data_IF_416680905447
#
_entry.id   IF_416680905447
#
_cell.length_a   1.000
_cell.length_b   1.000
_cell.length_c   1.000
_cell.angle_alpha   90.00
_cell.angle_beta   90.00
_cell.angle_gamma   90.00
#
_symmetry.space_group_name_H-M   'P 1'
#
loop_
_entity.id
_entity.type
_entity.pdbx_description
1 polymer ?
#
# COMPACT_ATOMS: atom_id res chain seq x y z
N UNK A 1 61.77 -39.87 27.93
CA UNK A 1 60.73 -39.70 28.60
C UNK A 1 60.26 -38.52 29.09
N UNK A 2 59.97 -37.55 28.66
CA UNK A 2 58.81 -36.18 28.98
C UNK A 2 59.31 -35.19 30.18
N UNK A 3 59.57 -34.16 30.65
CA UNK A 3 59.67 -32.79 30.94
C UNK A 3 60.43 -33.02 32.26
N UNK A 4 60.90 -31.44 32.86
CA UNK A 4 59.99 -30.37 32.53
C UNK A 4 60.83 -28.81 32.14
N UNK A 5 60.32 -27.70 31.89
CA UNK A 5 60.58 -26.35 32.28
C UNK A 5 61.62 -26.00 33.08
N UNK A 6 62.14 -24.64 32.24
CA UNK A 6 61.93 -23.06 33.27
C UNK A 6 62.50 -22.06 32.69
N UNK A 7 61.56 -21.00 32.32
CA UNK A 7 61.75 -19.51 32.35
C UNK A 7 63.40 -19.16 33.24
N UNK A 8 63.86 -18.16 32.52
CA UNK A 8 63.78 -16.41 32.93
C UNK A 8 64.40 -16.03 31.89
N UNK A 9 64.66 -14.35 32.16
CA UNK A 9 64.75 -13.19 31.50
C UNK A 9 66.28 -12.26 31.58
N UNK A 10 66.58 -11.66 30.24
CA UNK A 10 67.14 -10.21 30.08
C UNK A 10 68.38 -9.96 30.38
N UNK A 11 69.37 -9.17 29.90
CA UNK A 11 68.73 -7.59 29.13
C UNK A 11 69.84 -7.05 27.93
N UNK A 12 69.46 -6.32 27.13
CA UNK A 12 70.27 -5.11 26.40
C UNK A 12 70.63 -5.16 25.45
N UNK A 13 71.09 -3.76 24.39
CA UNK A 13 70.70 -2.43 24.40
C UNK A 13 70.94 -2.15 23.32
N UNK A 14 70.42 -1.17 22.53
CA UNK A 14 71.34 0.17 21.71
C UNK A 14 71.45 -0.36 20.44
N UNK A 15 70.93 0.50 19.12
CA UNK A 15 70.50 0.60 18.88
C UNK A 15 70.69 1.14 16.80
N UNK A 16 70.56 2.12 16.13
CA UNK A 16 69.16 3.24 16.21
C UNK A 16 69.10 3.12 14.04
N UNK A 17 68.30 3.22 13.78
CA UNK A 17 67.74 3.33 12.69
C UNK A 17 66.32 3.91 11.89
N UNK A 18 66.31 4.75 12.12
CA UNK A 18 66.19 5.77 10.81
C UNK A 18 64.38 5.39 10.74
N UNK A 19 63.39 6.99 10.99
CA UNK A 19 62.22 7.65 10.40
C UNK A 19 62.45 7.30 9.53
N UNK A 20 61.19 6.48 9.05
CA UNK A 20 60.59 6.65 7.32
C UNK A 20 58.85 6.37 7.60
N UNK A 21 58.43 7.73 8.26
CA UNK A 21 56.72 7.47 8.11
C UNK A 21 55.66 7.47 7.14
N UNK A 22 55.36 6.39 6.70
CA UNK A 22 54.74 6.00 5.58
C UNK A 22 53.15 5.99 6.03
N UNK A 23 52.76 7.02 6.37
CA UNK A 23 51.55 7.22 6.66
C UNK A 23 50.55 6.31 5.55
N UNK A 24 50.29 5.08 5.91
CA UNK A 24 49.31 4.46 5.18
C UNK A 24 47.75 4.99 5.07
N UNK A 25 47.72 5.64 3.72
CA UNK A 25 46.76 6.83 3.54
C UNK A 25 45.09 5.53 3.32
N UNK A 26 44.35 5.76 4.71
CA UNK A 26 43.22 4.78 4.76
C UNK A 26 42.61 5.37 3.42
N UNK A 27 42.44 4.40 2.72
CA UNK A 27 41.79 3.78 1.74
C UNK A 27 40.08 4.33 1.89
N UNK A 28 39.57 5.14 1.73
CA UNK A 28 38.10 4.96 1.56
C UNK A 28 37.19 3.65 1.39
N UNK A 29 37.06 2.87 2.25
CA UNK A 29 36.35 1.76 2.28
C UNK A 29 35.22 1.65 1.63
N UNK A 30 35.34 1.60 0.16
CA UNK A 30 34.53 1.71 -0.87
C UNK A 30 33.45 0.28 -0.82
N UNK A 31 32.82 0.07 -0.08
CA UNK A 31 31.55 -1.36 0.33
C UNK A 31 31.22 -1.03 -0.97
N UNK A 32 31.03 -1.98 -1.80
CA UNK A 32 30.12 -1.79 -3.07
C UNK A 32 28.34 -1.68 -3.17
N UNK A 33 28.11 -0.45 -3.51
CA UNK A 33 26.88 -0.17 -3.15
C UNK A 33 26.02 -1.27 -4.37
N UNK A 34 25.34 -1.92 -3.61
CA UNK A 34 24.52 -2.63 -4.62
C UNK A 34 23.48 -1.78 -4.75
N UNK A 35 23.79 -1.74 -6.23
CA UNK A 35 22.55 -0.95 -6.72
C UNK A 35 21.21 -0.78 -6.66
N UNK A 36 20.54 -1.68 -5.95
CA UNK A 36 19.13 -1.45 -6.21
C UNK A 36 18.60 -0.89 -4.82
N UNK A 37 19.35 -0.60 -3.99
CA UNK A 37 18.72 0.22 -2.78
C UNK A 37 19.48 0.73 -2.03
N UNK A 38 20.49 1.93 -2.60
CA UNK A 38 21.11 2.68 -1.83
C UNK A 38 20.12 3.47 -1.11
N UNK A 39 20.51 3.46 0.35
CA UNK A 39 19.30 4.87 1.50
C UNK A 39 19.80 5.79 1.12
N UNK A 40 19.34 6.94 1.04
CA UNK A 40 19.21 8.46 0.84
C UNK A 40 20.16 8.85 2.13
N UNK A 41 21.16 9.04 1.32
CA UNK A 41 22.35 9.68 3.02
C UNK A 41 21.45 10.98 3.64
N UNK A 42 21.39 10.70 4.88
CA UNK A 42 20.79 11.99 5.87
C UNK A 42 18.87 11.16 5.96
N UNK A 43 18.98 10.03 5.37
CA UNK A 43 17.62 9.77 5.37
C UNK A 43 17.03 9.40 7.07
N UNK A 44 16.32 10.25 7.78
CA UNK A 44 15.68 10.22 8.92
C UNK A 44 14.43 9.95 9.21
N UNK A 45 13.86 9.29 7.90
CA UNK A 45 12.29 8.69 7.81
C UNK A 45 12.48 6.91 8.29
N UNK A 46 11.08 6.18 8.25
CA UNK A 46 11.03 5.40 8.28
C UNK A 46 11.59 4.15 8.39
N UNK A 47 12.28 3.40 9.01
CA UNK A 47 12.98 2.15 8.15
C UNK A 47 12.39 0.69 9.03
N UNK A 48 12.22 -0.46 8.35
CA UNK A 48 11.25 -1.21 8.86
C UNK A 48 12.15 -1.83 9.76
N UNK A 49 11.68 -2.75 11.02
CA UNK A 49 12.37 -3.84 11.55
C UNK A 49 14.02 -2.70 12.40
N UNK A 50 14.18 -1.54 12.20
CA UNK A 50 15.01 -1.26 12.63
C UNK A 50 14.91 -0.77 14.22
N UNK A 51 13.42 -0.57 14.82
CA UNK A 51 13.20 -0.69 15.89
C UNK A 51 13.91 -1.55 16.91
N UNK A 52 13.91 -2.64 16.12
CA UNK A 52 14.44 -4.14 17.13
C UNK A 52 16.00 -3.89 17.06
N UNK A 53 16.67 -3.35 16.38
CA UNK A 53 18.03 -3.47 16.75
C UNK A 53 18.78 -2.32 17.27
N UNK A 54 20.05 -2.48 17.99
CA UNK A 54 20.38 -1.45 18.68
C UNK A 54 21.69 -2.16 18.86
N UNK A 55 23.28 -0.87 18.79
CA UNK A 55 24.65 -1.21 18.54
C UNK A 55 25.38 -0.89 17.98
N UNK A 56 24.79 -1.01 16.47
CA UNK A 56 25.29 -0.66 15.24
C UNK A 56 25.01 0.97 14.55
N UNK A 57 26.12 0.71 13.42
CA UNK A 57 26.04 2.14 12.62
C UNK A 57 24.50 2.37 11.84
N UNK A 58 24.29 3.55 12.07
CA UNK A 58 22.86 4.00 11.35
C UNK A 58 22.66 3.15 9.55
N UNK A 59 24.08 3.15 8.87
CA UNK A 59 24.08 3.01 7.67
C UNK A 59 23.55 1.13 7.79
N UNK A 60 24.63 0.46 8.93
CA UNK A 60 24.47 -1.14 8.70
C UNK A 60 23.34 -1.85 8.92
N UNK A 61 22.91 -1.04 10.16
CA UNK A 61 21.59 -1.30 10.66
C UNK A 61 20.31 -1.49 9.35
N UNK A 62 20.33 -0.40 9.05
CA UNK A 62 19.30 -0.18 7.93
C UNK A 62 19.57 -1.04 6.84
N UNK A 63 20.63 -1.01 6.25
CA UNK A 63 21.18 -2.26 4.90
C UNK A 63 20.37 -3.35 6.02
N UNK A 64 20.61 -3.98 6.52
CA UNK A 64 20.28 -4.97 7.21
C UNK A 64 19.23 -5.67 7.55
N UNK A 65 18.21 -4.11 7.87
CA UNK A 65 16.92 -4.63 7.95
C UNK A 65 16.26 -4.22 6.78
N UNK A 66 16.33 -3.71 6.19
CA UNK A 66 16.17 -3.75 4.09
C UNK A 66 16.39 -4.94 3.81
N UNK A 67 17.18 -5.63 3.71
CA UNK A 67 17.50 -6.61 3.41
C UNK A 67 16.39 -7.92 3.62
N UNK A 68 16.46 -7.90 5.23
CA UNK A 68 15.74 -8.53 6.00
C UNK A 68 14.09 -8.49 5.55
N UNK A 69 13.46 -7.32 5.46
CA UNK A 69 12.21 -7.24 5.12
C UNK A 69 12.23 -7.56 3.91
N UNK A 70 12.99 -7.32 3.09
CA UNK A 70 13.19 -7.78 1.64
C UNK A 70 12.76 -9.23 1.42
N UNK A 71 14.09 -10.13 2.18
CA UNK A 71 13.70 -11.32 1.93
C UNK A 71 12.45 -11.86 2.66
N UNK A 72 11.84 -11.85 3.77
CA UNK A 72 11.33 -11.65 4.79
C UNK A 72 9.52 -11.22 3.56
N UNK A 73 9.74 -10.20 3.13
CA UNK A 73 8.53 -10.53 1.72
C UNK A 73 8.65 -10.99 0.72
N UNK A 74 9.76 -11.44 0.55
CA UNK A 74 10.26 -12.59 -0.76
C UNK A 74 9.90 -13.95 -0.23
N UNK A 75 10.18 -14.23 0.80
CA UNK A 75 9.40 -15.71 1.07
C UNK A 75 8.21 -15.75 1.26
N UNK A 76 7.82 -14.73 1.67
CA UNK A 76 5.84 -14.08 2.32
C UNK A 76 5.25 -14.96 0.92
N UNK A 77 5.67 -13.83 -0.33
CA UNK A 77 5.04 -14.39 -2.06
C UNK A 77 5.48 -15.70 -2.25
N UNK A 78 6.67 -16.16 -2.01
CA UNK A 78 7.04 -17.37 -3.16
C UNK A 78 6.24 -18.56 -2.18
N UNK A 79 5.90 -18.46 -0.86
CA UNK A 79 5.21 -19.49 0.08
C UNK A 79 3.13 -19.21 -0.32
N UNK A 80 3.00 -18.17 -0.85
CA UNK A 80 1.44 -17.94 -1.51
C UNK A 80 1.59 -18.21 -2.75
N UNK A 81 2.57 -18.33 -3.29
CA UNK A 81 2.69 -18.52 -5.08
C UNK A 81 2.96 -19.96 -5.04
N UNK A 82 3.28 -20.89 -4.09
CA UNK A 82 3.29 -22.40 -3.74
C UNK A 82 1.98 -22.71 -3.49
N UNK A 83 1.68 -21.61 -2.68
CA UNK A 83 0.25 -22.46 -2.30
C UNK A 83 -0.63 -22.37 -3.46
N UNK A 84 -0.54 -20.82 -3.84
CA UNK A 84 -1.40 -20.75 -5.27
C UNK A 84 -1.23 -21.75 -6.65
N UNK A 85 -0.51 -22.68 -6.44
CA UNK A 85 0.02 -23.68 -7.80
C UNK A 85 -0.22 -24.93 -7.05
N UNK A 86 -0.06 -25.23 -5.67
CA UNK A 86 -0.54 -26.33 -5.63
C UNK A 86 -1.87 -26.82 -5.33
N UNK A 87 -3.41 -25.34 -4.65
CA UNK A 87 -4.22 -25.09 -4.83
C UNK A 87 -4.81 -25.05 -6.03
N UNK A 88 -3.95 -25.03 -7.45
CA UNK A 88 -4.51 -25.17 -9.01
C UNK A 88 -3.89 -26.60 -9.79
N UNK A 89 -3.14 -27.21 -8.67
CA UNK A 89 -2.86 -28.62 -9.69
C UNK A 89 -3.69 -29.61 -8.67
N UNK A 90 -3.88 -29.83 -7.46
CA UNK A 90 -5.03 -30.53 -6.55
C UNK A 90 -5.54 -30.98 -7.58
N UNK A 91 -6.35 -32.10 -7.72
CA UNK A 91 -7.73 -32.37 -7.65
C UNK A 91 -8.73 -32.16 -7.34
N UNK A 92 -9.55 -31.36 -7.33
CA UNK A 92 -10.42 -31.49 -6.87
C UNK A 92 -11.51 -32.02 -6.37
N UNK A 93 -11.47 -32.04 -5.08
CA UNK A 93 -11.72 -33.27 -3.48
C UNK A 93 -13.33 -33.39 -3.81
N UNK A 94 -13.97 -34.65 -4.26
CA UNK A 94 -15.42 -34.57 -4.22
C UNK A 94 -15.99 -34.44 -2.94
N UNK A 95 -17.24 -33.73 -2.49
CA UNK A 95 -17.92 -33.14 -1.31
C UNK A 95 -17.99 -34.44 -0.59
N UNK A 96 -17.70 -35.15 0.47
CA UNK A 96 -18.07 -35.96 1.36
C UNK A 96 -19.32 -36.29 1.81
N UNK A 97 -19.96 -34.93 1.69
CA UNK A 97 -22.08 -35.20 2.34
C UNK A 97 -22.00 -34.26 1.27
N UNK A 98 -23.71 -33.68 0.93
CA UNK A 98 -24.38 -33.49 0.68
C UNK A 98 -24.20 -31.78 1.19
N UNK A 99 -24.64 -30.66 0.61
CA UNK A 99 -24.40 -29.33 1.27
C UNK A 99 -25.96 -29.28 2.24
N UNK A 100 -27.15 -30.22 2.27
CA UNK A 100 -28.01 -30.51 2.59
C UNK A 100 -27.69 -30.79 4.12
N UNK A 101 -26.91 -31.82 3.74
CA UNK A 101 -26.67 -32.99 5.20
C UNK A 101 -26.14 -32.00 6.42
N UNK A 102 -24.95 -31.12 5.56
CA UNK A 102 -24.13 -30.33 6.21
C UNK A 102 -24.86 -29.12 6.99
N UNK A 103 -25.74 -28.74 6.41
CA UNK A 103 -26.78 -27.75 7.12
C UNK A 103 -27.80 -28.35 8.15
N UNK A 104 -28.35 -29.38 7.62
CA UNK A 104 -29.27 -30.10 8.83
C UNK A 104 -28.28 -30.34 10.15
N UNK A 105 -27.14 -30.68 10.04
CA UNK A 105 -26.01 -31.08 10.78
C UNK A 105 -26.30 -30.01 12.16
N UNK A 106 -25.70 -28.53 11.39
CA UNK A 106 -25.38 -27.43 11.64
C UNK A 106 -26.75 -27.23 12.40
N UNK A 107 -28.09 -26.72 12.18
CA UNK A 107 -29.19 -26.39 12.59
C UNK A 107 -29.68 -27.73 13.88
N UNK A 108 -29.27 -29.33 13.68
CA UNK A 108 -29.26 -29.97 14.72
C UNK A 108 -28.49 -29.57 16.01
N UNK A 109 -27.26 -29.30 15.34
CA UNK A 109 -26.21 -28.56 16.71
C UNK A 109 -26.72 -27.28 17.22
N UNK A 110 -27.15 -26.29 16.61
CA UNK A 110 -27.89 -25.31 16.88
C UNK A 110 -29.16 -25.18 17.60
N UNK A 111 -30.08 -26.30 16.95
CA UNK A 111 -31.32 -26.54 18.21
C UNK A 111 -31.21 -26.87 19.46
N UNK A 112 -29.99 -28.11 19.83
CA UNK A 112 -29.30 -29.08 21.09
C UNK A 112 -28.82 -27.99 21.89
N UNK A 113 -28.42 -26.89 21.13
CA UNK A 113 -27.22 -25.93 21.82
C UNK A 113 -27.54 -24.53 22.16
N UNK A 114 -28.40 -24.40 21.64
CA UNK A 114 -29.12 -22.85 21.50
C UNK A 114 -30.41 -22.18 21.48
N UNK A 115 -31.64 -23.21 22.57
CA UNK A 115 -32.96 -23.28 22.48
C UNK A 115 -33.70 -21.74 22.64
N UNK A 116 -32.99 -20.70 22.52
CA UNK A 116 -33.30 -19.47 22.38
C UNK A 116 -32.96 -18.42 21.22
N UNK A 117 -32.04 -19.77 20.02
CA UNK A 117 -31.98 -18.75 18.92
C UNK A 117 -32.38 -19.66 17.29
N UNK A 118 -33.81 -18.78 17.72
CA UNK A 118 -34.87 -19.06 16.50
C UNK A 118 -34.52 -18.66 14.79
N UNK A 119 -33.24 -19.69 14.41
CA UNK A 119 -32.87 -19.33 12.75
C UNK A 119 -31.84 -19.59 12.86
N UNK A 120 -31.20 -19.08 11.70
CA UNK A 120 -29.08 -19.02 11.56
C UNK A 120 -29.20 -17.90 12.10
N UNK A 121 -27.64 -17.94 13.02
CA UNK A 121 -27.21 -16.87 13.43
C UNK A 121 -26.25 -16.09 12.00
N UNK A 122 -27.36 -15.06 11.76
CA UNK A 122 -26.72 -13.87 10.83
C UNK A 122 -25.77 -13.23 12.05
N UNK A 123 -24.71 -13.73 11.89
CA UNK A 123 -23.66 -12.78 12.84
C UNK A 123 -23.06 -11.68 11.86
N UNK A 124 -23.86 -11.15 10.97
CA UNK A 124 -23.20 -10.18 10.17
C UNK A 124 -24.46 -9.04 10.37
N UNK A 125 -24.28 -8.30 11.16
CA UNK A 125 -25.32 -7.07 11.19
C UNK A 125 -25.49 -6.69 9.56
N UNK A 126 -26.48 -5.94 9.53
CA UNK A 126 -26.79 -5.35 8.05
C UNK A 126 -26.36 -3.84 8.02
N UNK A 127 -25.27 -3.48 7.05
CA UNK A 127 -24.69 -2.18 6.89
C UNK A 127 -25.29 -0.90 7.43
N UNK A 128 -26.91 -1.31 6.85
CA UNK A 128 -28.33 -0.22 7.88
C UNK A 128 -28.57 -0.03 8.98
N UNK A 129 -28.23 -0.83 9.18
CA UNK A 129 -28.34 -1.26 10.84
C UNK A 129 -28.21 -0.49 11.82
N UNK A 130 -28.64 0.47 12.36
CA UNK A 130 -28.44 1.42 13.61
C UNK A 130 -26.94 1.13 14.39
N UNK A 131 -25.75 1.57 14.40
CA UNK A 131 -24.47 1.44 15.43
C UNK A 131 -25.42 0.91 16.83
N UNK A 132 -24.49 0.05 16.97
CA UNK A 132 -24.90 -0.21 18.99
C UNK A 132 -24.82 1.25 19.59
N UNK A 133 -25.53 1.94 20.28
CA UNK A 133 -25.26 2.93 21.81
C UNK A 133 -23.68 2.39 22.28
N UNK A 134 -23.09 3.78 22.31
CA UNK A 134 -21.88 3.61 22.33
C UNK A 134 -21.02 3.44 21.64
N UNK A 135 -21.01 2.90 20.54
CA UNK A 135 -19.55 2.73 19.91
C UNK A 135 -19.52 4.39 18.60
N UNK A 136 -18.48 4.48 18.90
CA UNK A 136 -17.80 5.91 18.45
C UNK A 136 -16.61 5.58 17.50
N UNK A 137 -17.18 4.20 16.51
CA UNK A 137 -16.52 4.03 15.44
C UNK A 137 -16.72 4.77 14.03
N UNK A 138 -16.05 4.40 12.90
CA UNK A 138 -15.69 5.82 11.56
C UNK A 138 -17.34 5.37 10.67
N UNK A 139 -18.32 6.53 11.04
CA UNK A 139 -19.02 6.71 9.61
C UNK A 139 -18.71 7.07 8.79
N UNK A 140 -19.10 6.90 7.69
CA UNK A 140 -18.40 7.20 6.20
C UNK A 140 -19.19 8.59 6.06
N UNK A 141 -18.76 9.64 6.07
CA UNK A 141 -19.39 10.95 5.50
C UNK A 141 -19.92 11.52 6.45
N UNK A 142 -20.03 11.61 7.90
CA UNK A 142 -20.31 11.49 9.27
C UNK A 142 -20.09 12.99 9.14
N UNK A 143 -19.30 13.46 8.71
CA UNK A 143 -18.38 15.01 8.88
C UNK A 143 -18.52 15.89 7.82
N UNK A 144 -19.88 15.30 6.74
CA UNK A 144 -20.38 16.09 5.78
C UNK A 144 -21.90 17.21 6.05
N UNK A 145 -21.66 18.33 5.99
CA UNK A 145 -22.95 19.09 6.23
C UNK A 145 -24.48 18.54 6.01
N UNK A 146 -24.33 17.88 4.97
CA UNK A 146 -25.93 17.63 4.80
C UNK A 146 -26.34 15.97 5.22
N UNK A 147 -25.56 15.66 5.96
CA UNK A 147 -25.69 14.25 6.44
C UNK A 147 -25.94 14.33 7.65
N UNK A 148 -24.52 14.35 8.57
CA UNK A 148 -24.33 14.12 9.95
C UNK A 148 -24.21 15.61 10.69
N UNK A 149 -23.95 16.49 10.13
CA UNK A 149 -23.81 17.58 11.10
C UNK A 149 -25.85 18.08 11.91
N UNK A 150 -25.94 18.34 13.33
CA UNK A 150 -26.79 18.84 13.43
C UNK A 150 -27.76 17.87 13.86
N UNK A 151 -28.20 16.61 13.87
CA UNK A 151 -28.60 15.15 13.73
C UNK A 151 -28.40 14.58 15.31
N UNK A 152 -29.37 13.39 15.25
CA UNK A 152 -28.45 12.42 16.72
C UNK A 152 -27.85 11.25 15.72
N UNK A 153 -27.04 10.72 16.46
CA UNK A 153 -25.63 9.80 16.02
C UNK A 153 -26.09 9.03 15.43
N UNK A 154 -27.95 8.27 15.77
CA UNK A 154 -28.21 7.19 15.01
C UNK A 154 -29.05 8.09 13.61
N UNK A 155 -29.42 8.94 13.83
CA UNK A 155 -29.99 9.25 12.00
C UNK A 155 -29.02 9.88 11.43
N UNK A 156 -27.80 10.44 11.97
CA UNK A 156 -26.44 10.29 10.61
C UNK A 156 -26.03 9.17 10.22
N UNK A 157 -25.70 8.45 11.48
CA UNK A 157 -25.38 6.95 10.52
C UNK A 157 -26.21 6.43 9.82
N UNK A 158 -27.38 6.40 9.98
CA UNK A 158 -28.66 5.57 9.19
C UNK A 158 -28.56 6.38 7.88
N UNK A 159 -27.99 8.11 7.64
CA UNK A 159 -28.04 8.66 6.09
C UNK A 159 -27.23 8.59 5.87
N UNK A 160 -25.50 8.71 6.44
CA UNK A 160 -24.56 8.28 6.28
C UNK A 160 -24.36 6.99 5.36
N UNK A 161 -24.67 5.99 5.83
CA UNK A 161 -25.07 4.67 5.69
C UNK A 161 -25.65 4.10 4.20
N UNK A 162 -26.37 5.03 4.20
CA UNK A 162 -27.96 4.75 2.80
C UNK A 162 -27.00 5.24 1.73
N UNK A 163 -26.16 6.66 1.94
CA UNK A 163 -25.42 7.30 0.77
C UNK A 163 -24.42 6.68 0.57
N UNK A 164 -23.82 5.82 1.24
CA UNK A 164 -22.72 5.11 1.35
C UNK A 164 -23.23 3.89 0.30
N UNK A 165 -24.37 3.23 0.36
CA UNK A 165 -25.01 2.02 -0.09
C UNK A 165 -25.06 2.93 -1.42
N UNK A 166 -25.69 3.18 -1.89
CA UNK A 166 -26.18 4.26 -3.39
C UNK A 166 -25.06 4.72 -4.22
N UNK A 167 -23.75 5.35 -3.01
CA UNK A 167 -22.54 5.66 -3.69
C UNK A 167 -22.01 3.91 -4.02
N UNK A 168 -21.95 3.09 -3.29
CA UNK A 168 -21.58 1.89 -3.64
C UNK A 168 -22.31 1.22 -4.82
N UNK A 169 -23.74 1.14 -4.97
CA UNK A 169 -23.87 0.31 -6.19
C UNK A 169 -24.07 1.59 -7.39
N UNK A 170 -23.69 3.01 -7.63
CA UNK A 170 -23.69 3.46 -8.24
C UNK A 170 -22.18 3.48 -8.82
N UNK A 171 -21.30 2.79 -8.06
CA UNK A 171 -19.91 2.44 -8.85
C UNK A 171 -20.13 1.03 -8.82
N UNK A 172 -20.21 0.90 -10.18
CA UNK A 172 -20.72 -0.27 -10.77
C UNK A 172 -19.47 -0.66 -10.72
N UNK A 173 -19.13 -2.47 -10.35
CA UNK A 173 -18.12 -3.16 -9.94
C UNK A 173 -17.56 -3.32 -11.06
N UNK A 174 -16.90 -2.40 -11.88
CA UNK A 174 -16.10 -3.11 -12.85
C UNK A 174 -14.80 -4.04 -12.56
N UNK A 175 -15.11 -4.91 -13.67
CA UNK A 175 -14.71 -5.87 -12.95
C UNK A 175 -12.79 -5.56 -13.15
N UNK A 176 -12.57 -4.47 -13.85
CA UNK A 176 -10.94 -4.35 -13.88
C UNK A 176 -10.57 -3.39 -12.97
N UNK A 177 -11.18 -3.33 -12.10
CA UNK A 177 -10.74 -2.47 -10.99
C UNK A 177 -10.12 -2.58 -9.85
N UNK A 178 -10.40 -4.40 -9.54
CA UNK A 178 -9.70 -5.11 -9.01
C UNK A 178 -8.53 -6.07 -9.37
N UNK A 179 -7.73 -5.93 -11.20
CA UNK A 179 -7.01 -6.37 -11.73
C UNK A 179 -6.06 -4.76 -11.39
N UNK A 180 -6.33 -3.77 -10.74
CA UNK A 180 -5.56 -2.21 -10.56
C UNK A 180 -5.45 -2.34 -8.91
N UNK A 181 -6.11 -2.83 -8.05
CA UNK A 181 -5.73 -2.79 -7.21
C UNK A 181 -4.56 -3.55 -6.38
N UNK A 182 -3.06 -2.83 -6.70
CA UNK A 182 -2.34 -3.43 -6.30
C UNK A 182 -0.55 -3.12 -7.82
N UNK A 183 -1.64 -2.81 -9.15
CA UNK A 183 -0.85 -1.71 -10.22
C UNK A 183 -0.43 -0.77 -9.92
N UNK A 184 0.47 -0.21 -8.95
CA UNK A 184 0.98 1.19 -8.95
C UNK A 184 2.04 0.89 -10.61
N UNK A 185 1.67 1.82 -10.96
CA UNK A 185 1.43 2.51 -12.21
C UNK A 185 3.07 3.16 -12.36
N UNK A 186 3.95 2.55 -12.63
CA UNK A 186 5.40 3.02 -12.71
C UNK A 186 5.77 4.23 -13.67
N UNK A 187 4.92 5.32 -12.60
CA UNK A 187 5.36 7.06 -13.64
C UNK A 187 6.75 6.76 -13.95
N UNK A 188 6.92 6.73 -14.78
CA UNK A 188 8.55 7.61 -15.19
C UNK A 188 8.58 9.08 -14.95
N UNK A 189 9.47 9.05 -14.10
CA UNK A 189 9.73 10.23 -13.46
C UNK A 189 10.66 10.85 -14.61
N UNK A 190 9.69 11.77 -15.41
CA UNK A 190 10.56 13.01 -16.30
C UNK A 190 10.98 14.06 -15.50
N UNK A 191 12.16 14.10 -15.51
CA UNK A 191 12.87 15.22 -14.97
C UNK A 191 12.30 16.45 -15.71
N UNK A 192 11.27 16.90 -15.32
CA UNK A 192 10.80 18.15 -15.71
C UNK A 192 11.88 19.30 -15.71
N UNK A 193 12.19 20.05 -16.22
CA UNK A 193 13.03 21.11 -16.21
C UNK A 193 12.23 21.99 -14.94
N UNK A 194 13.11 22.45 -14.19
CA UNK A 194 12.72 23.07 -12.65
C UNK A 194 12.29 24.22 -12.85
N UNK A 195 11.42 24.71 -14.03
CA UNK A 195 10.77 25.94 -14.30
C UNK A 195 9.53 25.80 -14.01
N UNK A 196 8.52 25.44 -13.96
CA UNK A 196 7.18 25.41 -13.32
C UNK A 196 6.72 24.15 -12.44
N UNK A 197 7.00 24.48 -10.75
CA UNK A 197 6.73 23.96 -9.90
C UNK A 197 5.08 23.53 -10.03
N UNK A 198 4.47 22.59 -11.00
CA UNK A 198 3.01 22.70 -10.76
C UNK A 198 2.39 21.45 -9.50
N UNK A 199 1.41 22.65 -9.24
CA UNK A 199 0.52 21.82 -8.25
C UNK A 199 0.57 20.61 -8.55
N UNK A 200 -0.66 20.10 -9.53
CA UNK A 200 -0.65 18.56 -9.66
C UNK A 200 -0.09 18.24 -10.68
N UNK A 201 0.45 17.06 -9.58
CA UNK A 201 1.23 15.90 -10.90
C UNK A 201 0.45 14.89 -11.30
N UNK A 202 1.02 14.11 -12.17
CA UNK A 202 0.88 12.83 -12.52
C UNK A 202 1.68 11.95 -11.99
N UNK A 203 2.47 12.24 -10.73
CA UNK A 203 2.50 11.00 -9.54
C UNK A 203 1.62 11.17 -8.82
N UNK A 204 0.58 12.05 -8.63
CA UNK A 204 -0.51 12.32 -7.76
C UNK A 204 -0.01 13.38 -6.82
N UNK A 205 -0.54 13.82 -5.89
CA UNK A 205 -0.64 15.01 -4.90
C UNK A 205 1.01 14.59 -4.07
N UNK A 206 1.38 15.39 -3.26
CA UNK A 206 2.31 15.47 -2.20
C UNK A 206 1.86 14.86 -0.84
N UNK A 207 2.71 13.45 -0.42
CA UNK A 207 2.24 13.32 0.66
C UNK A 207 1.77 14.25 1.65
N UNK A 208 0.98 13.92 2.58
CA UNK A 208 0.46 15.40 3.62
C UNK A 208 -0.40 17.00 3.15
N UNK A 209 -0.28 16.69 2.04
CA UNK A 209 -1.35 17.90 1.29
C UNK A 209 -2.61 17.71 1.54
N UNK A 210 -2.78 19.02 1.98
CA UNK A 210 -4.01 19.36 3.04
C UNK A 210 -5.45 20.09 2.31
N UNK A 211 -4.46 20.74 0.98
CA UNK A 211 -5.93 21.18 0.10
C UNK A 211 -6.80 20.88 -0.47
N UNK A 212 -7.51 21.29 -1.34
CA UNK A 212 -8.79 21.05 -2.11
C UNK A 212 -8.22 19.94 -3.21
N UNK A 213 -8.89 18.55 -3.39
CA UNK A 213 -9.20 17.71 -4.80
C UNK A 213 -10.02 17.96 -5.50
N UNK A 214 -10.49 18.20 -6.30
CA UNK A 214 -11.66 18.23 -6.94
C UNK A 214 -12.45 16.86 -7.17
N UNK A 215 -13.68 16.50 -6.79
CA UNK A 215 -14.22 15.51 -7.04
C UNK A 215 -14.10 14.63 -6.09
N UNK A 216 -13.10 14.65 -4.81
CA UNK A 216 -12.67 14.04 -3.52
C UNK A 216 -13.73 13.36 -3.14
N UNK A 217 -14.55 13.94 -2.50
CA UNK A 217 -15.78 13.32 -1.59
C UNK A 217 -16.97 12.28 -2.42
N UNK A 218 -16.66 12.23 -4.12
CA UNK A 218 -17.55 12.06 -4.73
C UNK A 218 -17.31 10.30 -5.30
N UNK A 219 -15.93 10.05 -4.61
CA UNK A 219 -14.98 8.75 -5.17
C UNK A 219 -15.31 7.85 -4.02
N UNK A 220 -15.51 6.95 -3.57
CA UNK A 220 -15.41 5.77 -2.76
C UNK A 220 -14.49 4.72 -3.34
N UNK A 221 -13.70 4.15 -2.62
CA UNK A 221 -12.88 2.73 -2.65
C UNK A 221 -11.35 3.04 -3.42
N UNK A 222 -10.86 4.26 -3.82
CA UNK A 222 -9.71 4.46 -4.09
C UNK A 222 -9.03 5.29 -2.71
N UNK A 223 -7.63 4.89 -2.63
CA UNK A 223 -6.97 5.43 -1.57
C UNK A 223 -6.14 7.01 -2.08
N UNK A 224 -6.01 8.02 -1.17
CA UNK A 224 -5.39 9.45 -1.83
C UNK A 224 -4.83 9.40 -2.76
N UNK A 225 -3.63 8.26 -2.88
CA UNK A 225 -2.82 8.22 -3.89
C UNK A 225 -3.21 7.82 -5.85
N UNK A 226 -4.38 6.95 -5.42
CA UNK A 226 -5.14 6.58 -6.56
C UNK A 226 -5.86 7.28 -7.12
N UNK A 227 -6.82 8.27 -6.35
CA UNK A 227 -7.67 8.78 -6.53
C UNK A 227 -6.45 10.72 -7.14
N UNK A 228 -5.59 10.55 -6.50
CA UNK A 228 -4.84 11.82 -6.71
C UNK A 228 -4.64 11.63 -8.54
N UNK A 229 -4.36 11.02 -8.34
CA UNK A 229 -3.73 10.07 -10.32
C UNK A 229 -4.88 10.26 -11.00
N UNK A 230 -5.85 10.02 -10.80
CA UNK A 230 -7.10 9.27 -11.41
C UNK A 230 -7.55 10.50 -11.73
N UNK A 231 -7.16 12.01 -10.99
CA UNK A 231 -7.78 13.17 -11.26
C UNK A 231 -7.45 13.90 -12.91
N UNK A 232 -8.67 14.13 -13.73
CA UNK A 232 -8.35 14.89 -15.23
C UNK A 232 -7.23 15.47 -14.79
N UNK A 233 -6.70 16.34 -13.81
CA UNK A 233 -5.96 17.52 -13.63
C UNK A 233 -4.44 16.41 -13.62
N UNK A 234 -4.54 15.69 -12.56
CA UNK A 234 -2.95 15.06 -12.49
C UNK A 234 -2.71 14.48 -13.58
N UNK A 235 -3.78 13.45 -14.95
CA UNK A 235 -3.36 12.51 -15.44
C UNK A 235 -2.88 13.22 -16.71
N UNK A 236 -2.70 14.64 -17.12
CA UNK A 236 -2.02 15.02 -18.15
C UNK A 236 -0.53 15.63 -18.27
N UNK A 237 0.37 15.52 -18.82
CA UNK A 237 1.67 16.06 -19.09
C UNK A 237 1.94 17.43 -19.58
N UNK A 238 0.81 18.27 -20.02
CA UNK A 238 0.87 18.94 -21.16
C UNK A 238 1.00 20.25 -19.20
N UNK A 239 1.85 21.44 -19.65
CA UNK A 239 2.21 22.46 -18.53
C UNK A 239 1.17 23.07 -17.72
N UNK A 240 0.04 23.17 -18.39
CA UNK A 240 -1.56 23.40 -17.19
C UNK A 240 -2.38 22.94 -17.67
N UNK A 241 -3.68 22.77 -16.98
CA UNK A 241 -4.74 22.52 -16.72
C UNK A 241 -5.62 22.76 -18.52
N UNK A 242 -5.24 24.61 -18.84
CA UNK A 242 -5.64 24.72 -19.41
C UNK A 242 -4.84 24.67 -21.34
N UNK A 243 -4.47 24.38 -21.21
CA UNK A 243 -3.20 23.58 -22.21
C UNK A 243 -3.79 22.57 -22.42
N UNK A 244 -4.27 21.29 -21.43
CA UNK A 244 -4.48 20.47 -21.76
C UNK A 244 -6.42 20.09 -22.22
N UNK A 245 -6.94 21.39 -21.61
CA UNK A 245 -8.35 21.59 -22.45
C UNK A 245 -8.04 22.04 -23.66
N UNK A 246 -7.70 22.77 -24.01
CA UNK A 246 -7.20 23.52 -25.41
C UNK A 246 -6.66 22.59 -26.19
N UNK A 247 -5.81 21.53 -25.98
CA UNK A 247 -5.31 20.27 -26.73
C UNK A 247 -6.31 18.76 -27.07
N UNK A 248 -7.25 19.07 -25.91
CA UNK A 248 -8.27 17.95 -25.65
C UNK A 248 -9.54 18.34 -26.94
N UNK A 249 -9.83 19.59 -26.46
CA UNK A 249 -10.94 20.08 -27.92
C UNK A 249 -10.55 20.31 -28.86
N UNK A 250 -8.97 21.09 -29.22
CA UNK A 250 -8.62 20.53 -30.49
C UNK A 250 -8.68 19.04 -31.67
N UNK A 251 -8.47 18.48 -30.46
CA UNK A 251 -8.73 16.73 -31.01
C UNK A 251 -9.95 16.25 -31.16
N UNK A 252 -10.79 16.87 -30.26
CA UNK A 252 -12.09 16.41 -30.55
C UNK A 252 -12.33 17.09 -31.70
N UNK A 253 -12.20 18.16 -32.11
CA UNK A 253 -13.02 18.92 -33.31
C UNK A 253 -12.14 17.91 -35.10
N UNK A 254 -11.26 17.76 -34.69
CA UNK A 254 -9.91 16.91 -35.69
C UNK A 254 -10.82 15.86 -35.99
N UNK A 255 -11.29 15.33 -35.30
CA UNK A 255 -12.18 13.70 -35.92
C UNK A 255 -13.13 14.22 -36.99
N UNK A 256 -13.38 13.12 -37.68
CA UNK A 256 -14.14 13.33 -38.96
C UNK A 256 -15.27 13.05 -38.57
N UNK A 257 -16.55 13.98 -38.98
CA UNK A 257 -18.18 13.91 -38.56
C UNK A 257 -18.57 12.55 -39.56
N UNK A 258 -17.83 11.55 -39.84
CA UNK A 258 -18.35 10.37 -40.95
C UNK A 258 -18.70 9.10 -40.32
N UNK A 259 -19.97 9.48 -38.92
CA UNK A 259 -20.82 8.15 -38.86
C UNK A 259 -21.95 8.47 -38.34
N UNK A 260 -22.62 9.92 -39.02
CA UNK A 260 -23.92 9.69 -38.72
C UNK A 260 -25.10 10.21 -40.04
N UNK A 261 -24.99 9.27 -41.09
CA UNK A 261 -25.96 9.42 -42.06
C UNK A 261 -26.08 7.76 -42.79
N UNK A 262 -26.54 7.27 -41.62
CA UNK A 262 -27.51 5.73 -42.28
C UNK A 262 -28.43 5.12 -41.40
N UNK A 263 -30.16 5.63 -41.10
CA UNK A 263 -30.84 4.64 -40.64
C UNK A 263 -31.57 5.77 -40.56
N UNK A 264 -33.11 5.54 -41.96
CA UNK A 264 -34.08 6.17 -42.23
C UNK A 264 -34.52 6.14 -43.31
N UNK A 265 -34.87 5.06 -44.14
CA UNK A 265 -35.83 4.64 -45.29
C UNK A 265 -36.17 3.55 -45.45
#
# INVERSE_FOLDING_TARGET
>A
MVEPSQRQEAPGAFGPGESSGYRESMKPNQKPVDACNSLIPGYTGYVPQRFYRIGTTYGDDSMACMTSFHNATQRSRDAQNELRYIAATTPKLPSICSNEDVLQALYDYNYKHHPYVLGTVITKRSLLEPPIPGWTGFVPRARVTELGYGVRYHETTKNCYQDFKNLSDRVCYDPTSNLQRGKMHEVKVSKVPNTYQRFYRPEGMLPKYSGHIPHEHLVIGKTFGNLCRSCSVCTHTEESYGAHLTKKRNATLKLPKHLKCNMKS
#
